data_IF_646444748786
#
_entry.id   IF_646444748786
#
_cell.length_a   1.000
_cell.length_b   1.000
_cell.length_c   1.000
_cell.angle_alpha   90.00
_cell.angle_beta   90.00
_cell.angle_gamma   90.00
#
_symmetry.space_group_name_H-M   'P 1'
#
loop_
_entity.id
_entity.type
_entity.pdbx_description
1 polymer ?
#
# COMPACT_ATOMS: atom_id res chain seq x y z
N UNK A 1 22.58 1.81 -13.07
CA UNK A 1 21.15 1.78 -12.47
C UNK A 1 21.01 0.33 -11.63
N UNK A 2 20.48 0.85 -10.91
CA UNK A 2 19.96 -0.56 -9.65
C UNK A 2 18.66 -1.36 -10.12
N UNK A 3 18.98 -2.52 -10.10
CA UNK A 3 17.44 -3.48 -10.71
C UNK A 3 16.38 -2.98 -9.62
N UNK A 4 17.11 -2.41 -8.33
CA UNK A 4 16.16 -2.15 -6.89
C UNK A 4 14.67 -1.59 -7.96
N UNK A 5 13.78 -1.98 -6.76
CA UNK A 5 12.36 -1.31 -7.25
C UNK A 5 11.81 -0.68 -5.75
N UNK A 6 10.95 0.36 -6.12
CA UNK A 6 10.15 0.97 -4.94
C UNK A 6 8.87 -0.02 -5.17
N UNK A 7 8.33 -0.51 -3.95
CA UNK A 7 7.14 -1.50 -3.94
C UNK A 7 6.30 -0.46 -3.33
N UNK A 8 5.13 0.48 -3.87
CA UNK A 8 4.22 0.86 -3.55
C UNK A 8 2.68 0.02 -2.82
N UNK A 9 2.06 0.04 -1.66
CA UNK A 9 1.03 -1.02 -1.89
C UNK A 9 -0.01 0.10 -0.75
N UNK A 10 -0.79 0.89 -1.23
CA UNK A 10 -1.96 1.09 -0.44
C UNK A 10 -3.55 0.61 -0.56
N UNK A 11 -3.66 0.48 1.02
CA UNK A 11 -4.65 -0.92 1.50
C UNK A 11 -5.53 0.28 2.11
N UNK A 12 -6.46 0.12 2.08
CA UNK A 12 -7.71 0.66 2.66
C UNK A 12 -8.28 -0.09 4.17
N UNK A 13 -8.00 -1.38 4.21
CA UNK A 13 -8.20 -2.22 5.18
C UNK A 13 -7.03 -2.55 6.18
N UNK A 14 -6.84 -1.44 7.77
CA UNK A 14 -6.06 -1.46 8.68
C UNK A 14 -5.79 -2.84 8.80
N UNK A 15 -7.04 -3.47 9.28
CA UNK A 15 -7.12 -4.94 10.24
C UNK A 15 -6.03 -6.24 9.05
N UNK A 16 -6.13 -5.54 8.05
CA UNK A 16 -5.29 -6.49 7.03
C UNK A 16 -3.54 -5.89 6.57
N UNK A 17 -3.13 -5.28 6.96
CA UNK A 17 -1.79 -4.70 7.43
C UNK A 17 -0.79 -5.97 7.51
N UNK A 18 -1.31 -6.22 8.43
CA UNK A 18 -0.28 -7.75 9.07
C UNK A 18 -0.26 -8.64 8.10
N UNK A 19 -1.24 -8.71 7.76
CA UNK A 19 -1.33 -10.09 6.26
C UNK A 19 -0.52 -9.37 4.93
N UNK A 20 -0.21 -7.74 4.64
CA UNK A 20 0.54 -7.50 3.94
C UNK A 20 1.72 -7.80 4.15
N UNK A 21 2.64 -7.16 5.70
CA UNK A 21 3.74 -7.37 6.06
C UNK A 21 4.44 -9.23 6.32
N UNK A 22 3.31 -9.51 6.49
CA UNK A 22 3.61 -11.33 6.54
C UNK A 22 3.97 -11.53 4.76
N UNK A 23 3.39 -11.26 4.32
CA UNK A 23 3.70 -11.85 2.74
C UNK A 23 5.01 -11.22 2.53
N UNK A 24 5.35 -9.57 2.79
CA UNK A 24 6.79 -9.53 2.39
C UNK A 24 7.73 -9.84 3.00
N UNK A 25 7.58 -10.24 4.25
CA UNK A 25 8.55 -11.53 4.89
C UNK A 25 8.47 -12.60 4.34
N UNK A 26 7.90 -12.74 3.83
CA UNK A 26 7.64 -14.76 3.07
C UNK A 26 8.49 -14.57 2.00
N UNK A 27 8.17 -13.38 1.26
CA UNK A 27 9.42 -13.20 -0.14
C UNK A 27 10.74 -12.73 -0.08
N UNK A 28 11.19 -12.53 1.51
CA UNK A 28 12.83 -12.41 2.01
C UNK A 28 12.90 -10.79 1.83
N UNK A 29 11.78 -9.98 2.01
CA UNK A 29 11.88 -8.65 2.10
C UNK A 29 11.04 -8.33 3.26
N UNK A 30 12.69 -7.60 3.78
CA UNK A 30 12.84 -7.48 5.64
C UNK A 30 12.50 -6.01 5.78
N UNK A 31 12.12 -4.94 5.11
CA UNK A 31 12.40 -3.97 5.22
C UNK A 31 10.87 -2.78 4.64
N UNK A 32 10.15 -2.04 5.41
CA UNK A 32 9.02 -1.43 4.78
C UNK A 32 8.82 -0.92 5.95
N UNK A 33 8.34 0.85 5.30
CA UNK A 33 7.80 1.79 6.06
C UNK A 33 5.88 2.21 5.64
N UNK A 34 5.55 2.25 7.01
CA UNK A 34 4.25 2.45 6.59
C UNK A 34 3.65 4.04 7.08
N UNK A 35 2.73 4.46 6.14
CA UNK A 35 3.06 6.05 6.33
C UNK A 35 1.14 5.95 6.51
N UNK A 36 0.60 6.68 7.91
CA UNK A 36 -0.81 7.03 7.40
C UNK A 36 -1.11 7.61 6.52
N UNK A 37 -2.34 7.76 5.83
CA UNK A 37 -3.10 8.67 4.66
C UNK A 37 -4.07 8.74 5.03
N UNK A 38 -5.37 9.79 3.65
CA UNK A 38 -6.22 9.62 3.98
C UNK A 38 -6.64 9.85 2.68
N UNK A 39 -8.03 9.80 2.11
CA UNK A 39 -8.46 8.85 0.85
C UNK A 39 -8.90 10.32 0.42
N UNK A 40 -9.03 10.45 -1.07
CA UNK A 40 -9.43 11.74 -1.46
C UNK A 40 -10.79 12.10 -1.54
N UNK A 41 -11.16 11.32 -1.05
CA UNK A 41 -12.78 11.18 -1.21
C UNK A 41 -13.07 11.76 0.62
N UNK A 42 -12.70 11.38 1.65
CA UNK A 42 -12.52 11.79 2.64
C UNK A 42 -12.29 12.83 2.94
N UNK A 43 -10.86 13.33 2.53
CA UNK A 43 -10.82 14.69 2.41
C UNK A 43 -11.61 15.57 2.13
N UNK A 44 -12.37 15.31 0.83
CA UNK A 44 -13.47 16.30 0.49
C UNK A 44 -14.27 16.25 0.93
N UNK A 45 -15.24 15.36 1.57
CA UNK A 45 -16.15 15.40 2.57
C UNK A 45 -15.83 16.32 4.05
N UNK A 46 -14.55 16.01 4.15
CA UNK A 46 -14.68 16.88 5.50
C UNK A 46 -14.26 18.45 5.13
N UNK A 47 -13.30 19.29 4.37
CA UNK A 47 -12.61 20.41 4.16
C UNK A 47 -13.44 21.05 3.04
N UNK A 48 -14.13 20.27 2.31
CA UNK A 48 -15.18 20.97 1.35
C UNK A 48 -16.50 20.84 1.28
N UNK A 49 -16.83 22.34 1.69
CA UNK A 49 -18.52 22.10 2.09
C UNK A 49 -19.34 21.87 0.94
N UNK A 50 -18.91 22.12 -0.24
CA UNK A 50 -19.83 21.62 -1.43
C UNK A 50 -19.75 19.67 -1.16
N UNK A 51 -19.03 19.24 -0.80
CA UNK A 51 -18.66 17.94 -0.35
C UNK A 51 -19.03 17.04 0.92
N UNK A 52 -19.98 18.19 1.38
CA UNK A 52 -20.54 17.65 2.82
C UNK A 52 -21.40 17.08 3.16
N UNK A 53 -22.22 16.73 2.40
CA UNK A 53 -23.16 16.08 2.36
C UNK A 53 -23.07 14.75 2.43
N UNK A 54 -22.08 14.02 1.98
CA UNK A 54 -21.23 12.86 1.43
C UNK A 54 -20.69 12.48 2.58
N UNK A 55 -21.06 13.22 3.97
CA UNK A 55 -20.27 12.97 4.88
C UNK A 55 -21.01 11.41 5.81
N UNK A 56 -22.03 11.36 5.48
CA UNK A 56 -23.21 9.69 5.62
C UNK A 56 -22.44 9.00 5.16
N UNK A 57 -22.18 8.68 3.65
CA UNK A 57 -21.58 7.70 2.87
C UNK A 57 -20.46 7.41 3.67
N UNK A 58 -19.28 7.99 4.29
CA UNK A 58 -18.18 8.09 4.82
C UNK A 58 -17.79 7.38 6.53
N UNK A 59 -19.41 7.60 7.21
CA UNK A 59 -19.64 7.22 8.96
C UNK A 59 -19.77 5.89 8.33
N UNK A 60 -18.61 5.48 9.39
CA UNK A 60 -18.94 3.72 9.59
C UNK A 60 -18.09 3.23 9.13
N UNK A 61 -17.10 3.88 8.09
CA UNK A 61 -15.40 3.28 8.39
C UNK A 61 -14.86 4.54 8.38
N UNK A 62 -13.92 4.41 9.47
CA UNK A 62 -12.63 5.58 9.74
C UNK A 62 -10.92 4.63 8.82
N UNK A 63 -11.29 4.10 8.06
CA UNK A 63 -9.79 3.35 7.02
C UNK A 63 -8.99 4.53 7.18
N UNK A 64 -7.81 4.65 8.07
CA UNK A 64 -6.86 5.45 7.52
C UNK A 64 -6.16 4.68 6.33
N UNK A 65 -6.11 4.96 5.35
CA UNK A 65 -5.48 4.23 4.46
C UNK A 65 -4.08 3.92 4.69
N UNK A 66 -3.52 2.74 4.77
CA UNK A 66 -1.90 2.64 4.71
C UNK A 66 -1.41 2.53 3.84
N UNK A 67 0.05 3.44 4.04
CA UNK A 67 0.65 3.38 2.35
C UNK A 67 2.16 2.57 2.98
N UNK A 68 2.14 1.37 2.29
CA UNK A 68 3.19 0.53 2.84
C UNK A 68 4.52 0.80 1.46
N UNK A 69 5.66 1.53 2.10
CA UNK A 69 6.72 1.16 0.95
C UNK A 69 8.07 0.35 1.47
N UNK A 70 8.26 -0.50 0.61
CA UNK A 70 9.54 -1.33 0.19
C UNK A 70 10.30 -0.97 -0.87
N UNK A 71 11.49 -1.43 -0.16
CA UNK A 71 12.56 -1.53 -1.58
C UNK A 71 12.67 -3.09 -1.38
N UNK A 72 12.63 -3.44 -2.97
CA UNK A 72 12.82 -4.59 -3.18
C UNK A 72 13.82 -4.78 -3.92
N UNK A 73 14.93 -6.14 -3.93
CA UNK A 73 16.35 -6.06 -4.64
C UNK A 73 16.15 -6.23 -6.13
N UNK A 74 15.05 -6.75 -6.60
CA UNK A 74 14.66 -7.12 -8.36
C UNK A 74 13.38 -7.24 -8.84
N UNK A 75 13.32 -6.91 -10.03
CA UNK A 75 11.84 -7.20 -10.69
C UNK A 75 11.01 -8.84 -10.58
N UNK A 76 11.83 -9.71 -10.55
CA UNK A 76 11.76 -11.41 -9.95
C UNK A 76 10.62 -11.34 -8.67
N UNK A 77 11.80 -11.03 -7.92
CA UNK A 77 11.35 -10.95 -6.02
C UNK A 77 9.97 -9.53 -6.09
N UNK A 78 10.16 -8.77 -6.75
CA UNK A 78 9.17 -7.73 -6.87
C UNK A 78 7.72 -8.32 -7.39
N UNK A 79 7.54 -9.38 -8.31
CA UNK A 79 6.68 -10.42 -8.84
C UNK A 79 6.04 -11.03 -8.04
N UNK A 80 6.93 -11.90 -6.85
CA UNK A 80 6.17 -12.79 -6.30
C UNK A 80 5.95 -12.28 -5.22
N UNK A 81 6.29 -11.07 -4.68
CA UNK A 81 5.96 -10.43 -3.40
C UNK A 81 4.91 -10.02 -3.81
N UNK A 82 4.31 -9.05 -5.36
CA UNK A 82 2.76 -8.45 -5.32
C UNK A 82 2.06 -9.26 -5.94
N UNK A 83 2.10 -11.00 -5.73
CA UNK A 83 1.35 -12.11 -6.10
C UNK A 83 0.96 -12.69 -4.88
N UNK A 84 2.15 -12.71 -4.17
CA UNK A 84 1.61 -13.14 -2.71
C UNK A 84 0.52 -12.00 -1.92
N UNK A 85 1.11 -10.98 -1.76
CA UNK A 85 0.34 -9.84 -1.74
C UNK A 85 -1.08 -9.85 -2.10
N UNK A 86 -1.48 -10.35 -3.37
CA UNK A 86 -2.32 -10.30 -3.72
C UNK A 86 -3.30 -11.41 -3.05
N UNK A 87 -2.83 -12.64 -2.80
CA UNK A 87 -3.08 -13.67 -2.66
C UNK A 87 -3.57 -13.55 -1.15
N UNK A 88 -3.24 -12.85 -0.07
CA UNK A 88 -3.35 -12.91 1.14
C UNK A 88 -3.96 -11.75 1.61
N UNK A 89 -4.38 -10.96 1.20
CA UNK A 89 -5.15 -9.45 0.94
C UNK A 89 -6.19 -9.31 0.22
N UNK A 90 -6.49 -9.85 -0.98
CA UNK A 90 -7.17 -9.92 -2.02
C UNK A 90 -7.18 -9.29 -3.39
N UNK A 91 -8.15 -9.52 -4.26
CA UNK A 91 -8.02 -9.11 -5.97
C UNK A 91 -7.65 -7.43 -5.57
N UNK A 92 -6.21 -7.22 -5.93
CA UNK A 92 -6.47 -5.65 -6.42
C UNK A 92 -7.24 -5.18 -8.06
N UNK A 93 -7.64 -5.96 -8.56
CA UNK A 93 -8.22 -5.91 -10.05
C UNK A 93 -9.56 -5.51 -9.77
N UNK A 94 -10.23 -5.52 -8.50
CA UNK A 94 -11.83 -4.89 -8.08
C UNK A 94 -11.55 -3.46 -6.94
N UNK A 95 -12.72 -3.06 -7.39
CA UNK A 95 -13.06 -1.71 -7.07
C UNK A 95 -12.51 -1.64 -5.29
N UNK A 96 -12.24 -0.67 -4.60
CA UNK A 96 -12.03 -0.50 -3.30
C UNK A 96 -11.25 -1.90 -2.83
N UNK A 97 -10.46 -2.15 -3.13
CA UNK A 97 -9.54 -3.19 -2.66
C UNK A 97 -8.00 -2.78 -2.65
N UNK A 98 -7.82 -1.18 -2.51
CA UNK A 98 -6.59 -0.58 -2.50
C UNK A 98 -5.50 -0.38 -3.72
N UNK A 99 -4.20 -0.51 -3.70
CA UNK A 99 -3.83 0.16 -5.20
C UNK A 99 -2.35 -0.35 -4.85
N UNK A 100 -1.78 -1.00 -5.54
CA UNK A 100 -0.43 -1.57 -5.62
C UNK A 100 0.53 -1.58 -7.06
N UNK A 101 1.56 -1.05 -6.93
CA UNK A 101 2.15 -0.36 -8.13
C UNK A 101 3.73 -0.62 -7.81
N UNK A 102 4.64 -0.50 -8.49
CA UNK A 102 6.30 0.12 -8.40
C UNK A 102 6.93 0.50 -9.20
N UNK A 103 8.12 1.66 -8.79
CA UNK A 103 9.06 2.66 -9.22
C UNK A 103 10.24 2.13 -9.88
N UNK A 104 10.90 2.39 -10.20
CA UNK A 104 12.29 2.16 -10.46
C UNK A 104 13.39 3.11 -9.64
N UNK A 105 14.17 2.57 -8.95
CA UNK A 105 14.90 3.45 -7.56
C UNK A 105 16.33 3.36 -8.63
N UNK A 106 16.82 4.51 -8.55
CA UNK A 106 18.13 5.21 -9.59
C UNK A 106 19.55 4.90 -8.39
N UNK A 107 19.62 4.97 -7.11
CA UNK A 107 20.26 4.69 -5.99
C UNK A 107 19.82 4.31 -4.92
N UNK A 108 20.39 3.29 -3.59
CA UNK A 108 20.14 3.01 -2.20
C UNK A 108 21.07 2.89 -1.82
N UNK A 109 20.76 4.00 -0.11
CA UNK A 109 21.57 3.08 0.75
C UNK A 109 20.90 3.18 2.28
N UNK A 110 21.82 2.38 2.97
CA UNK A 110 21.11 1.73 4.49
C UNK A 110 20.01 0.61 4.39
N UNK A 111 20.17 -0.18 3.56
CA UNK A 111 18.95 -1.10 3.28
C UNK A 111 19.22 -1.98 4.46
N UNK A 112 18.21 -2.42 5.35
CA UNK A 112 18.35 -3.64 5.99
C UNK A 112 19.16 -4.90 5.30
N UNK A 113 20.14 -5.65 6.11
CA UNK A 113 20.80 -6.61 5.58
C UNK A 113 20.07 -7.92 5.50
#
# INVERSE_FOLDING_TARGET
>A
MTDAKLLVCIIEKEERLEDVLEALLEEGITGASILDARGMFEYMADEIPLFAGFRALIQGNNPTNKIILSVVPDRDTLVLAMDTIQSVYGDFSLPNTGIMFSLDIGDTRGLPS
#
